data_IF_667152309436
#
_entry.id   IF_667152309436
#
_cell.length_a   1.000
_cell.length_b   1.000
_cell.length_c   1.000
_cell.angle_alpha   90.00
_cell.angle_beta   90.00
_cell.angle_gamma   90.00
#
_symmetry.space_group_name_H-M   'P 1'
#
loop_
_entity.id
_entity.type
_entity.pdbx_description
1 polymer ?
#
# COMPACT_ATOMS: atom_id res chain seq x y z
N UNK A 1 -5.15 46.95 -76.35
CA UNK A 1 -6.47 46.64 -75.09
C UNK A 1 -5.39 45.23 -74.89
N UNK A 2 -5.17 45.04 -74.03
CA UNK A 2 -3.71 44.07 -73.05
C UNK A 2 -5.20 43.65 -71.74
N UNK A 3 -6.03 42.70 -71.80
CA UNK A 3 -6.22 42.19 -70.67
C UNK A 3 -5.54 41.24 -69.66
N UNK A 4 -5.18 41.91 -68.46
CA UNK A 4 -4.68 41.16 -67.58
C UNK A 4 -5.15 40.23 -66.79
N UNK A 5 -4.79 39.36 -66.63
CA UNK A 5 -5.50 37.89 -66.03
C UNK A 5 -4.75 37.56 -64.80
N UNK A 6 -5.65 37.73 -63.71
CA UNK A 6 -4.98 38.01 -62.18
C UNK A 6 -5.53 36.87 -61.62
N UNK A 7 -4.39 36.03 -61.22
CA UNK A 7 -4.65 34.19 -60.78
C UNK A 7 -4.57 34.38 -59.58
N UNK A 8 -5.39 34.16 -58.89
CA UNK A 8 -5.32 33.84 -57.28
C UNK A 8 -5.05 32.56 -56.94
N UNK A 9 -3.80 32.53 -56.18
CA UNK A 9 -3.50 31.32 -55.47
C UNK A 9 -3.62 31.51 -54.55
N UNK A 10 -4.53 30.26 -54.03
CA UNK A 10 -5.16 30.34 -52.52
C UNK A 10 -4.35 29.18 -51.86
N UNK A 11 -3.64 29.49 -50.83
CA UNK A 11 -2.63 28.64 -49.87
C UNK A 11 -3.43 27.97 -49.03
N UNK A 12 -3.66 27.23 -48.77
CA UNK A 12 -4.07 26.04 -48.33
C UNK A 12 -3.21 26.01 -47.36
N UNK A 13 -3.44 26.52 -45.71
CA UNK A 13 -2.83 26.09 -44.82
C UNK A 13 -3.30 25.31 -43.95
N UNK A 14 -2.49 23.63 -44.06
CA UNK A 14 -2.87 22.58 -43.74
C UNK A 14 -2.51 23.00 -42.05
N UNK A 15 -3.39 23.18 -41.30
CA UNK A 15 -3.49 23.36 -39.88
C UNK A 15 -3.33 21.83 -39.51
N UNK A 16 -1.95 21.11 -38.87
CA UNK A 16 -1.98 19.94 -38.75
C UNK A 16 -2.14 20.34 -37.00
N UNK A 17 -3.33 19.42 -36.85
CA UNK A 17 -3.77 19.69 -35.21
C UNK A 17 -2.79 18.23 -34.67
N UNK A 18 -1.82 18.60 -34.40
CA UNK A 18 -0.81 18.37 -33.22
C UNK A 18 -2.09 17.65 -31.81
N UNK A 19 -2.31 16.57 -31.77
CA UNK A 19 -2.65 15.67 -30.77
C UNK A 19 -1.69 16.31 -29.44
N UNK A 20 -1.90 17.01 -28.85
CA UNK A 20 -1.28 17.21 -27.64
C UNK A 20 -1.56 15.63 -26.96
N UNK A 21 0.11 15.00 -26.63
CA UNK A 21 -0.69 13.35 -26.60
C UNK A 21 -0.53 14.18 -24.98
N UNK A 22 -1.50 13.40 -24.26
CA UNK A 22 -2.13 13.41 -23.09
C UNK A 22 -0.96 12.87 -22.03
N UNK A 23 -0.27 13.57 -21.15
CA UNK A 23 0.83 13.10 -20.31
C UNK A 23 0.82 11.37 -20.20
N UNK A 24 1.58 10.80 -20.52
CA UNK A 24 1.72 9.27 -19.97
C UNK A 24 1.70 9.21 -18.57
N UNK A 25 0.22 8.54 -18.32
CA UNK A 25 0.77 8.03 -16.87
C UNK A 25 1.25 7.22 -16.02
N UNK A 26 1.60 7.48 -14.77
CA UNK A 26 3.08 6.90 -14.18
C UNK A 26 2.95 5.67 -14.60
N UNK A 27 4.06 5.00 -14.66
CA UNK A 27 4.30 3.22 -13.93
C UNK A 27 5.33 2.91 -13.26
N UNK A 28 5.21 2.52 -11.66
CA UNK A 28 5.88 2.42 -10.79
C UNK A 28 5.62 0.93 -11.24
N UNK A 29 7.59 0.61 -10.46
CA UNK A 29 8.02 -0.42 -10.45
C UNK A 29 8.51 -0.75 -8.94
N UNK A 30 7.84 -1.36 -7.93
CA UNK A 30 8.33 -2.08 -6.69
C UNK A 30 9.62 -3.45 -6.60
N UNK A 31 10.53 -2.74 -5.67
CA UNK A 31 11.55 -3.54 -4.60
C UNK A 31 11.25 -4.06 -3.67
N UNK A 32 10.91 -5.19 -3.69
CA UNK A 32 10.56 -5.46 -1.82
C UNK A 32 11.94 -5.92 -1.53
N UNK A 33 12.17 -5.62 -0.30
CA UNK A 33 13.77 -5.70 0.57
C UNK A 33 13.90 -6.86 0.85
N UNK A 34 13.35 -7.59 1.13
CA UNK A 34 13.32 -9.12 1.49
C UNK A 34 13.88 -9.98 0.28
N UNK A 35 12.67 -9.56 -0.90
CA UNK A 35 12.30 -10.75 -2.01
C UNK A 35 13.59 -10.48 -2.52
N UNK A 36 13.94 -9.11 -2.88
CA UNK A 36 15.44 -8.52 -3.93
C UNK A 36 16.64 -8.74 -3.20
N UNK A 37 16.62 -8.94 -1.89
CA UNK A 37 18.04 -8.89 -0.87
C UNK A 37 19.26 -9.40 -1.84
N UNK A 38 19.39 -10.12 -2.62
CA UNK A 38 20.44 -10.94 -2.70
C UNK A 38 20.81 -10.21 -4.15
N UNK A 39 19.70 -9.71 -5.16
CA UNK A 39 19.87 -9.24 -6.70
C UNK A 39 20.18 -7.98 -6.44
N UNK A 40 19.76 -7.23 -5.52
CA UNK A 40 20.20 -5.76 -4.75
C UNK A 40 21.42 -6.07 -4.21
N UNK A 41 22.19 -6.71 -4.05
CA UNK A 41 23.78 -6.75 -2.76
C UNK A 41 24.55 -6.53 -3.90
N UNK A 42 24.24 -6.08 -5.21
CA UNK A 42 24.69 -5.66 -6.23
C UNK A 42 24.56 -4.14 -7.08
N UNK A 43 25.43 -3.18 -6.75
CA UNK A 43 25.26 -2.09 -7.80
C UNK A 43 25.01 -2.10 -9.52
N UNK A 44 25.63 -2.84 -10.07
CA UNK A 44 25.41 -3.28 -10.76
C UNK A 44 24.10 -3.84 -11.85
N UNK A 45 23.48 -4.80 -10.72
CA UNK A 45 22.19 -5.28 -10.67
C UNK A 45 21.18 -4.26 -10.89
N UNK A 46 21.36 -3.47 -9.85
CA UNK A 46 20.44 -2.17 -9.78
C UNK A 46 20.89 -1.52 -10.89
N UNK A 47 21.91 -1.12 -11.59
CA UNK A 47 21.72 -0.35 -13.07
C UNK A 47 20.70 -1.01 -14.06
N UNK A 48 21.16 -2.41 -14.35
CA UNK A 48 20.77 -3.38 -15.40
C UNK A 48 18.86 -3.13 -14.99
N UNK A 49 18.70 -3.68 -14.02
CA UNK A 49 17.28 -3.43 -13.66
C UNK A 49 16.64 -2.25 -13.66
N UNK A 50 17.14 -1.21 -13.15
CA UNK A 50 16.59 0.12 -13.73
C UNK A 50 16.64 0.90 -15.01
N UNK A 51 17.59 0.37 -15.60
CA UNK A 51 17.49 0.62 -17.15
C UNK A 51 16.66 -0.05 -17.83
N UNK A 52 16.69 -1.16 -17.99
CA UNK A 52 15.42 -2.37 -18.14
C UNK A 52 14.29 -2.02 -18.25
N UNK A 53 13.83 -1.80 -16.85
CA UNK A 53 12.71 -0.81 -16.60
C UNK A 53 12.19 0.13 -17.64
N UNK A 54 13.39 1.19 -17.56
CA UNK A 54 13.16 2.34 -17.84
C UNK A 54 13.03 2.03 -19.49
N UNK A 55 13.45 1.57 -20.20
CA UNK A 55 13.38 0.86 -21.69
C UNK A 55 11.96 0.31 -21.85
N UNK A 56 11.54 -0.40 -21.24
CA UNK A 56 10.17 -0.78 -21.34
C UNK A 56 8.90 0.57 -20.94
N UNK A 57 9.17 1.91 -20.51
CA UNK A 57 8.87 2.84 -20.17
C UNK A 57 8.09 3.39 -18.81
N UNK A 58 8.83 2.68 -17.84
CA UNK A 58 8.87 2.65 -16.39
C UNK A 58 9.05 4.45 -15.89
N UNK A 59 8.05 5.22 -15.43
CA UNK A 59 9.34 6.58 -15.06
C UNK A 59 9.40 6.62 -13.44
N UNK A 60 8.62 5.78 -12.64
CA UNK A 60 9.27 5.37 -11.37
C UNK A 60 10.23 4.80 -10.46
N UNK A 61 10.48 4.26 -9.47
CA UNK A 61 10.84 2.83 -8.73
C UNK A 61 10.58 3.19 -7.29
N UNK A 62 9.87 2.11 -7.02
CA UNK A 62 9.57 2.51 -5.88
C UNK A 62 10.33 1.13 -4.63
N UNK A 63 11.02 1.45 -3.98
CA UNK A 63 12.46 0.90 -3.01
C UNK A 63 12.58 0.80 -1.73
N UNK A 64 12.07 -0.25 -1.37
CA UNK A 64 11.31 -0.87 0.68
C UNK A 64 13.28 -0.36 0.88
N UNK A 65 12.80 0.33 1.83
CA UNK A 65 14.30 0.94 2.95
C UNK A 65 13.74 0.95 4.39
N UNK A 66 13.07 0.36 4.63
CA UNK A 66 12.69 -0.11 5.98
C UNK A 66 11.85 -1.67 5.67
N UNK A 67 12.33 -2.82 6.10
CA UNK A 67 11.58 -4.10 6.26
C UNK A 67 10.74 -4.61 7.30
N UNK A 68 9.65 -5.32 7.20
CA UNK A 68 8.67 -5.37 8.50
C UNK A 68 9.31 -6.46 9.40
N UNK A 69 10.97 -6.58 9.55
CA UNK A 69 11.41 -6.89 10.79
C UNK A 69 11.29 -5.18 11.80
N UNK A 70 11.40 -3.87 10.89
CA UNK A 70 11.74 -2.69 11.43
C UNK A 70 12.98 -2.60 11.62
N UNK A 71 13.97 -3.57 10.63
CA UNK A 71 15.19 -3.52 10.16
C UNK A 71 15.52 -1.90 8.98
N UNK A 72 16.16 -1.12 8.73
CA UNK A 72 16.39 -0.46 7.57
C UNK A 72 17.50 -1.12 6.89
N UNK A 73 17.39 -0.54 5.57
CA UNK A 73 18.32 -1.25 4.17
C UNK A 73 19.06 0.53 4.23
N UNK A 74 19.76 1.15 4.90
CA UNK A 74 20.28 2.52 4.89
C UNK A 74 20.67 2.41 6.35
N UNK A 75 22.02 2.96 6.57
CA UNK A 75 22.64 3.25 8.04
C UNK A 75 21.77 3.94 9.43
N UNK A 76 20.84 3.95 9.37
CA UNK A 76 19.89 4.55 10.40
C UNK A 76 20.85 4.54 11.75
N UNK A 77 20.60 5.79 12.69
CA UNK A 77 20.91 6.71 13.66
C UNK A 77 19.54 5.81 14.62
N UNK A 78 18.23 5.33 14.19
CA UNK A 78 17.56 5.27 15.29
C UNK A 78 17.28 4.04 15.22
N UNK A 79 16.65 3.02 13.94
CA UNK A 79 16.38 1.66 13.78
C UNK A 79 18.01 0.73 13.59
N UNK A 80 17.81 -0.49 13.96
CA UNK A 80 18.78 -1.47 13.46
C UNK A 80 18.83 -1.66 11.93
N UNK A 81 20.58 -1.70 11.25
CA UNK A 81 20.49 -2.00 10.08
C UNK A 81 19.92 -2.97 9.85
N UNK A 82 19.07 -3.70 8.45
CA UNK A 82 19.44 -5.29 7.37
C UNK A 82 20.81 -5.19 7.14
N UNK A 83 21.40 -5.86 7.89
CA UNK A 83 22.77 -6.28 7.21
C UNK A 83 23.01 -8.02 6.63
N UNK A 84 21.78 -8.80 7.23
CA UNK A 84 21.86 -10.33 6.16
C UNK A 84 20.40 -10.43 6.27
N UNK A 85 20.29 -11.09 5.17
CA UNK A 85 19.15 -11.80 4.95
C UNK A 85 19.55 -12.99 3.78
N UNK A 86 19.18 -14.38 4.41
CA UNK A 86 18.99 -15.29 3.90
C UNK A 86 20.72 -16.28 3.27
N UNK A 87 21.63 -15.28 4.44
CA UNK A 87 23.09 -16.30 3.91
C UNK A 87 23.69 -15.21 3.21
N UNK A 88 22.88 -14.08 2.79
CA UNK A 88 23.47 -12.87 1.62
C UNK A 88 23.90 -11.70 2.86
N UNK A 89 24.87 -10.88 2.79
CA UNK A 89 25.70 -10.06 3.81
C UNK A 89 25.79 -8.74 3.08
N UNK A 90 25.74 -7.56 3.83
CA UNK A 90 25.76 -6.19 3.38
C UNK A 90 26.54 -5.62 4.19
N UNK A 91 27.57 -5.04 4.05
CA UNK A 91 28.14 -4.09 4.55
C UNK A 91 27.55 -2.66 5.34
N UNK A 92 27.81 -2.32 6.41
CA UNK A 92 26.93 -1.28 7.03
C UNK A 92 26.74 0.22 5.99
N UNK A 93 27.46 0.27 5.45
CA UNK A 93 27.84 1.46 4.44
C UNK A 93 27.35 1.40 3.14
N UNK A 94 26.58 0.37 2.95
CA UNK A 94 25.62 0.12 1.46
C UNK A 94 24.74 0.82 1.23
N UNK A 95 25.22 1.64 0.61
CA UNK A 95 23.82 2.47 0.18
C UNK A 95 22.23 1.85 -0.87
N UNK A 96 21.90 1.32 -0.63
CA UNK A 96 20.73 0.64 -1.49
C UNK A 96 20.20 1.92 -1.91
N UNK A 97 19.52 2.50 -1.68
CA UNK A 97 18.61 3.89 -2.15
C UNK A 97 19.26 4.56 -2.60
N UNK A 98 21.07 5.06 -2.62
CA UNK A 98 21.40 6.10 -3.21
C UNK A 98 21.64 5.63 -4.51
N UNK A 99 22.35 4.16 -4.73
CA UNK A 99 22.11 3.69 -6.14
C UNK A 99 21.53 3.82 -6.99
N UNK A 100 19.88 3.74 -6.51
CA UNK A 100 18.93 4.06 -6.97
C UNK A 100 18.28 5.39 -7.55
N UNK A 101 18.43 6.13 -6.09
CA UNK A 101 18.32 7.25 -6.79
C UNK A 101 19.42 8.41 -8.17
N UNK A 102 20.76 7.41 -8.09
CA UNK A 102 21.89 7.76 -9.07
C UNK A 102 21.16 7.61 -10.33
N UNK A 103 21.04 6.16 -10.22
CA UNK A 103 20.68 5.27 -11.68
C UNK A 103 18.89 5.87 -12.24
N UNK A 104 18.27 5.99 -11.46
CA UNK A 104 17.16 6.35 -11.59
C UNK A 104 17.08 7.54 -12.36
N UNK A 105 17.50 8.69 -11.26
CA UNK A 105 17.95 10.05 -12.01
C UNK A 105 18.88 10.60 -13.25
N UNK A 106 19.85 9.79 -13.39
CA UNK A 106 20.15 9.42 -14.65
C UNK A 106 19.67 9.60 -15.78
N UNK A 107 18.36 8.89 -15.62
CA UNK A 107 17.60 8.28 -16.49
C UNK A 107 16.07 8.92 -16.99
N UNK A 108 15.94 10.02 -15.49
CA UNK A 108 14.93 10.89 -15.76
C UNK A 108 13.50 10.43 -15.18
N UNK A 109 13.95 9.26 -14.41
CA UNK A 109 13.04 8.05 -13.71
C UNK A 109 12.55 8.95 -11.95
N UNK A 110 11.75 9.17 -11.38
CA UNK A 110 11.62 9.17 -9.78
C UNK A 110 11.95 8.25 -9.14
N UNK A 111 12.49 7.90 -7.82
CA UNK A 111 12.89 7.52 -7.10
C UNK A 111 11.93 7.49 -5.70
N UNK A 112 11.08 6.37 -5.23
CA UNK A 112 10.40 6.38 -4.12
C UNK A 112 11.27 5.61 -2.89
N UNK A 113 11.38 5.77 -1.84
CA UNK A 113 11.14 5.39 -0.75
C UNK A 113 10.35 4.25 0.01
N UNK A 114 10.29 3.57 0.26
CA UNK A 114 9.13 3.03 1.14
C UNK A 114 9.26 2.11 2.35
N UNK A 115 8.62 2.45 3.42
CA UNK A 115 8.76 1.69 4.53
C UNK A 115 7.71 1.48 5.18
N UNK A 116 8.08 -0.23 5.65
CA UNK A 116 6.73 -0.56 6.72
C UNK A 116 6.46 -0.05 8.20
N UNK A 117 6.12 0.45 8.01
CA UNK A 117 6.17 1.87 9.12
C UNK A 117 5.69 0.72 10.26
N UNK A 118 4.42 0.25 10.35
CA UNK A 118 4.31 -0.41 12.08
C UNK A 118 3.95 -1.67 11.96
N UNK A 119 5.30 -2.17 11.07
CA UNK A 119 5.89 -3.69 10.97
C UNK A 119 7.10 -3.20 12.14
N UNK A 120 7.30 -4.24 13.05
CA UNK A 120 8.55 -4.72 14.10
C UNK A 120 8.80 -6.19 13.89
N UNK A 121 8.60 -6.91 13.26
CA UNK A 121 8.64 -8.49 13.67
C UNK A 121 8.63 -9.38 12.30
N UNK A 122 9.04 -10.67 12.30
CA UNK A 122 9.08 -11.40 11.20
C UNK A 122 9.11 -12.78 11.99
N UNK A 123 7.64 -13.23 12.51
CA UNK A 123 7.12 -14.10 13.29
C UNK A 123 7.54 -15.83 13.02
N UNK A 124 8.01 -15.73 11.24
CA UNK A 124 8.73 -17.39 11.24
C UNK A 124 9.75 -17.81 11.39
N UNK A 125 10.62 -15.88 11.42
CA UNK A 125 12.04 -16.14 11.77
C UNK A 125 12.49 -15.96 12.99
N UNK A 126 11.33 -15.44 13.96
CA UNK A 126 11.81 -14.92 15.50
C UNK A 126 13.12 -13.82 15.26
N UNK A 127 12.67 -12.40 14.16
CA UNK A 127 13.25 -11.79 14.16
C UNK A 127 12.52 -10.52 14.02
N UNK A 128 13.17 -9.34 14.16
CA UNK A 128 12.78 -8.09 14.42
C UNK A 128 13.13 -7.19 15.97
N UNK A 129 12.99 -6.00 16.03
CA UNK A 129 12.65 -5.28 17.23
C UNK A 129 11.72 -5.77 17.94
N UNK A 130 10.74 -6.55 17.36
CA UNK A 130 9.76 -6.97 18.53
C UNK A 130 10.33 -7.85 19.66
N UNK A 131 10.99 -8.82 19.14
CA UNK A 131 12.13 -9.96 19.56
C UNK A 131 13.40 -9.39 20.02
N UNK A 132 13.26 -8.60 20.39
CA UNK A 132 14.31 -7.43 21.05
C UNK A 132 13.86 -6.50 21.69
N UNK A 133 14.86 -5.52 21.63
CA UNK A 133 14.54 -4.57 23.25
C UNK A 133 13.17 -3.58 22.45
N UNK A 134 12.22 -4.01 21.65
CA UNK A 134 10.57 -3.37 21.60
C UNK A 134 10.04 -4.66 21.90
N UNK A 135 9.89 -5.43 22.45
CA UNK A 135 9.33 -6.92 22.52
C UNK A 135 7.84 -6.11 23.45
N UNK A 136 7.86 -4.67 24.12
CA UNK A 136 6.92 -4.29 24.81
C UNK A 136 5.92 -3.57 23.84
N UNK A 137 6.37 -3.31 22.51
CA UNK A 137 5.24 -1.95 21.72
C UNK A 137 4.77 -3.32 20.05
N UNK A 138 5.03 -4.51 20.66
CA UNK A 138 4.12 -5.82 19.63
C UNK A 138 2.51 -5.35 20.08
N UNK A 139 1.86 -5.73 18.52
CA UNK A 139 0.31 -5.62 18.97
C UNK A 139 -0.09 -6.85 19.91
N UNK A 140 -1.28 -6.84 20.81
CA UNK A 140 -1.79 -7.62 21.58
C UNK A 140 -2.53 -8.20 20.61
N UNK A 141 -2.71 -9.72 20.56
CA UNK A 141 -4.10 -9.98 20.11
C UNK A 141 -5.37 -10.62 20.76
N UNK A 142 -6.09 -10.52 20.84
CA UNK A 142 -7.57 -11.04 21.30
C UNK A 142 -7.85 -12.05 20.34
N UNK A 143 -7.58 -12.92 20.28
CA UNK A 143 -7.95 -14.54 19.84
C UNK A 143 -8.35 -15.40 20.97
N UNK A 144 -9.78 -16.32 20.31
CA UNK A 144 -9.83 -17.70 21.00
C UNK A 144 -9.91 -17.50 22.65
N UNK A 145 -10.62 -16.11 22.86
CA UNK A 145 -10.93 -15.75 24.66
C UNK A 145 -10.00 -15.49 25.37
N UNK A 146 -8.46 -15.16 24.71
CA UNK A 146 -7.06 -14.97 25.28
C UNK A 146 -6.76 -13.50 24.45
N UNK A 147 -6.02 -13.18 25.58
CA UNK A 147 -5.21 -11.69 24.44
C UNK A 147 -3.87 -12.90 24.92
N UNK A 148 -3.26 -11.95 23.70
CA UNK A 148 -1.06 -12.98 23.57
C UNK A 148 -0.44 -11.93 22.42
N UNK A 149 0.60 -11.71 23.17
CA UNK A 149 1.36 -11.30 22.14
C UNK A 149 1.59 -11.53 20.51
N UNK A 150 1.94 -10.95 19.85
CA UNK A 150 1.39 -11.25 17.84
C UNK A 150 2.64 -12.16 17.77
N UNK A 151 3.40 -11.95 18.55
CA UNK A 151 4.80 -12.65 18.31
C UNK A 151 4.74 -14.20 18.39
N UNK A 152 3.77 -14.66 19.24
CA UNK A 152 2.76 -15.94 19.48
C UNK A 152 2.22 -16.57 18.61
N UNK A 153 1.66 -15.68 17.48
CA UNK A 153 1.14 -15.68 16.29
C UNK A 153 1.54 -16.66 15.52
N UNK A 154 1.94 -18.05 15.29
CA UNK A 154 2.63 -18.41 14.56
C UNK A 154 1.76 -19.14 12.80
N UNK A 155 0.73 -18.50 12.90
CA UNK A 155 0.32 -18.46 11.56
C UNK A 155 0.18 -17.16 10.93
N UNK A 156 0.72 -16.02 11.41
CA UNK A 156 0.74 -14.93 10.62
C UNK A 156 2.13 -14.61 10.92
N UNK A 157 2.96 -14.54 9.93
CA UNK A 157 4.41 -13.99 9.74
C UNK A 157 4.46 -12.19 9.87
N UNK A 158 3.54 -11.57 10.04
CA UNK A 158 3.62 -10.10 10.77
C UNK A 158 3.67 -10.03 12.15
N UNK A 159 4.75 -9.64 12.18
CA UNK A 159 5.15 -9.19 14.05
C UNK A 159 4.79 -7.43 13.90
N UNK A 160 3.28 -7.48 14.23
CA UNK A 160 3.18 -5.81 14.01
C UNK A 160 3.24 -5.08 15.64
N UNK A 161 3.55 -3.83 15.35
CA UNK A 161 3.44 -2.84 16.37
C UNK A 161 2.15 -2.47 16.59
N UNK A 162 2.18 -2.01 18.20
CA UNK A 162 0.61 -1.31 18.40
C UNK A 162 0.84 0.15 17.88
N UNK A 163 0.22 0.51 16.21
CA UNK A 163 0.06 2.00 15.98
C UNK A 163 -0.97 3.05 17.17
N UNK A 164 -1.15 2.35 18.03
CA UNK A 164 -2.03 3.39 19.36
C UNK A 164 -0.66 3.84 20.66
N UNK A 165 -0.03 3.11 20.58
CA UNK A 165 1.09 3.26 21.70
C UNK A 165 1.94 4.59 21.49
N UNK A 166 1.83 5.51 21.65
CA UNK A 166 2.84 6.69 21.81
C UNK A 166 4.04 6.90 21.24
N UNK A 167 4.57 6.14 22.39
CA UNK A 167 5.98 5.45 22.04
C UNK A 167 6.42 5.25 20.53
N UNK A 168 5.50 4.22 19.90
CA UNK A 168 5.63 3.51 18.60
C UNK A 168 5.56 4.27 17.90
N UNK A 169 4.99 5.49 18.02
CA UNK A 169 4.24 6.74 17.16
C UNK A 169 5.65 7.17 16.53
N UNK A 170 6.14 7.83 18.03
CA UNK A 170 7.63 8.78 17.92
C UNK A 170 8.35 8.37 17.21
N UNK A 171 8.88 6.79 17.94
CA UNK A 171 9.91 6.08 17.36
C UNK A 171 9.50 6.03 15.30
N UNK A 172 8.49 5.68 14.96
CA UNK A 172 7.91 5.69 13.67
C UNK A 172 8.09 7.39 13.11
N UNK A 173 7.75 7.90 13.57
CA UNK A 173 7.81 9.56 12.99
C UNK A 173 9.29 9.95 13.49
N UNK A 174 10.28 9.18 13.89
CA UNK A 174 11.69 9.62 13.79
C UNK A 174 12.52 9.54 12.92
N UNK A 175 12.19 7.63 12.44
CA UNK A 175 12.70 7.22 11.04
C UNK A 175 12.36 7.56 10.05
N UNK A 176 10.94 8.67 10.01
CA UNK A 176 10.29 8.70 8.50
C UNK A 176 10.58 10.20 8.78
N UNK A 177 11.69 11.05 9.72
CA UNK A 177 12.21 12.31 9.41
C UNK A 177 13.74 12.07 9.36
N UNK A 178 14.25 11.56 10.01
CA UNK A 178 15.56 11.09 9.78
C UNK A 178 16.03 10.27 8.04
N UNK A 179 14.63 9.42 7.43
CA UNK A 179 14.63 9.33 6.30
C UNK A 179 14.93 10.34 4.94
N UNK A 180 14.15 11.21 5.26
CA UNK A 180 13.96 12.27 4.39
C UNK A 180 15.01 13.42 4.92
N UNK A 181 15.74 13.41 6.07
CA UNK A 181 16.89 14.63 5.95
C UNK A 181 18.30 13.68 5.40
N UNK A 182 18.15 12.31 5.10
CA UNK A 182 19.35 11.42 4.68
C UNK A 182 19.29 11.46 2.99
N UNK A 183 18.21 11.22 2.45
CA UNK A 183 17.90 11.38 1.30
C UNK A 183 17.15 12.89 0.79
N UNK A 184 17.93 14.07 0.81
CA UNK A 184 17.28 15.41 0.29
C UNK A 184 16.67 15.27 -1.11
N UNK A 185 17.39 14.28 -2.12
CA UNK A 185 17.26 14.19 -3.41
C UNK A 185 16.64 12.87 -3.72
N UNK A 186 15.79 12.07 -2.95
CA UNK A 186 14.44 11.33 -2.94
C UNK A 186 13.30 12.24 -3.41
N UNK A 187 12.67 11.68 -4.28
CA UNK A 187 11.47 12.15 -5.07
C UNK A 187 10.07 11.60 -4.11
N UNK A 188 10.10 11.04 -3.74
CA UNK A 188 9.07 10.84 -2.90
C UNK A 188 8.87 9.55 -1.51
N UNK A 189 7.93 9.69 -0.54
CA UNK A 189 8.26 8.84 0.42
C UNK A 189 6.93 7.57 0.03
N UNK A 190 6.76 6.42 -0.01
CA UNK A 190 5.41 5.47 0.20
C UNK A 190 5.01 5.03 1.39
N UNK A 191 4.50 4.89 2.48
CA UNK A 191 3.77 4.33 3.30
C UNK A 191 3.58 2.96 2.52
N UNK A 192 3.99 2.11 3.84
CA UNK A 192 3.48 0.55 4.28
C UNK A 192 3.17 0.06 5.01
N UNK A 193 2.28 -0.31 5.47
CA UNK A 193 1.49 -1.06 6.45
C UNK A 193 1.42 0.17 7.70
N UNK A 194 1.01 1.07 7.32
CA UNK A 194 0.75 2.17 8.11
C UNK A 194 -0.86 1.86 8.59
N UNK A 195 -1.13 0.71 9.73
CA UNK A 195 -2.03 -0.44 9.92
C UNK A 195 -1.92 -0.94 11.20
N UNK A 196 -2.91 -1.70 11.76
CA UNK A 196 -3.27 -2.39 12.77
C UNK A 196 -2.79 -3.81 11.83
N UNK A 197 -2.31 -4.69 12.79
CA UNK A 197 -2.57 -5.98 12.15
C UNK A 197 -4.11 -6.58 11.76
N UNK A 198 -4.97 -6.91 12.42
CA UNK A 198 -6.34 -7.32 11.85
C UNK A 198 -7.28 -6.96 13.10
N UNK A 199 -8.83 -6.90 12.86
CA UNK A 199 -9.56 -7.10 13.79
C UNK A 199 -9.17 -7.38 15.16
N UNK A 200 -8.73 -8.43 15.03
CA UNK A 200 -8.59 -8.57 16.39
C UNK A 200 -7.61 -8.33 17.33
N UNK A 201 -6.44 -7.34 16.79
CA UNK A 201 -5.65 -5.95 17.58
C UNK A 201 -5.86 -4.87 17.30
N UNK A 202 -5.31 -3.84 18.18
CA UNK A 202 -4.41 -3.72 19.27
C UNK A 202 -5.77 -4.27 20.82
N UNK A 203 -5.56 -5.22 21.32
CA UNK A 203 -6.32 -5.04 22.71
C UNK A 203 -5.26 -5.06 24.05
N UNK A 204 -4.26 -4.41 24.16
CA UNK A 204 -3.97 -3.93 24.81
C UNK A 204 -4.37 -3.35 26.07
N UNK A 205 -3.88 -3.08 27.53
CA UNK A 205 -4.53 -1.83 28.64
C UNK A 205 -4.22 -0.50 27.92
N UNK A 206 -3.38 -0.16 27.34
CA UNK A 206 -3.21 1.01 26.74
C UNK A 206 -4.23 1.08 25.53
N UNK A 207 -4.44 0.41 25.09
CA UNK A 207 -5.55 0.54 24.05
C UNK A 207 -6.98 0.83 24.53
N UNK A 208 -6.82 -0.02 25.65
CA UNK A 208 -8.47 -0.04 26.14
C UNK A 208 -8.77 1.32 26.63
N UNK A 209 -7.82 1.83 27.31
CA UNK A 209 -7.57 3.28 28.17
C UNK A 209 -7.44 4.24 26.97
N UNK A 210 -7.07 4.53 26.22
CA UNK A 210 -6.83 5.56 24.71
C UNK A 210 -8.27 5.31 24.55
N UNK A 211 -8.72 4.05 23.63
CA UNK A 211 -10.16 4.08 23.29
C UNK A 211 -11.40 4.52 24.04
N UNK A 212 -11.36 4.72 25.57
CA UNK A 212 -12.18 4.51 26.52
C UNK A 212 -12.41 5.92 26.87
N UNK A 213 -11.02 6.97 26.36
CA UNK A 213 -10.75 8.70 26.26
C UNK A 213 -11.66 8.91 25.03
N UNK A 214 -11.21 7.90 24.17
CA UNK A 214 -12.08 8.81 22.18
C UNK A 214 -13.78 8.73 22.62
N UNK A 215 -13.65 7.53 22.99
CA UNK A 215 -15.23 7.26 23.16
C UNK A 215 -16.29 7.52 24.71
N UNK A 216 -15.31 8.04 25.21
CA UNK A 216 -16.38 8.98 26.07
C UNK A 216 -16.79 8.33 27.58
N UNK A 217 -16.44 7.05 27.46
CA UNK A 217 -17.19 5.18 28.28
C UNK A 217 -16.23 5.00 28.77
N UNK A 218 -16.70 4.02 29.76
CA UNK A 218 -16.01 2.70 30.01
C UNK A 218 -16.25 2.00 29.39
N UNK A 219 -15.58 0.84 28.44
CA UNK A 219 -15.56 -0.40 28.65
C UNK A 219 -15.87 -1.53 29.90
N UNK A 220 -17.32 -1.72 30.09
CA UNK A 220 -17.64 -2.71 31.36
C UNK A 220 -16.72 -4.15 31.12
N UNK A 221 -17.25 -4.54 30.02
CA UNK A 221 -16.72 -6.14 30.06
C UNK A 221 -15.77 -5.74 28.64
N UNK A 222 -14.77 -6.19 28.62
CA UNK A 222 -13.29 -5.97 28.24
C UNK A 222 -12.82 -7.26 27.78
N UNK A 223 -12.44 -7.66 26.80
CA UNK A 223 -13.04 -7.11 25.24
C UNK A 223 -14.16 -7.00 24.56
N UNK A 224 -14.93 -8.13 25.54
CA UNK A 224 -16.65 -8.60 24.89
C UNK A 224 -17.46 -7.29 24.59
N UNK A 225 -17.38 -6.34 25.08
CA UNK A 225 -18.30 -5.11 24.73
C UNK A 225 -17.80 -4.57 22.91
N UNK A 226 -16.20 -5.54 22.92
CA UNK A 226 -15.85 -4.72 21.66
C UNK A 226 -15.77 -5.75 20.81
N UNK A 227 -15.52 -7.05 20.90
CA UNK A 227 -15.40 -8.08 20.06
C UNK A 227 -15.36 -9.55 21.18
N UNK A 228 -16.60 -10.32 21.04
CA UNK A 228 -16.76 -11.52 21.77
C UNK A 228 -16.52 -12.90 21.11
N UNK A 229 -15.22 -13.35 21.58
CA UNK A 229 -14.74 -14.95 20.92
C UNK A 229 -16.25 -15.91 21.50
N UNK A 230 -16.46 -17.13 20.87
CA UNK A 230 -17.57 -18.15 21.26
C UNK A 230 -17.07 -19.52 20.75
N UNK A 231 -17.10 -20.32 21.43
CA UNK A 231 -16.71 -21.53 20.91
C UNK A 231 -17.80 -22.28 21.26
N UNK A 232 -18.21 -22.98 19.90
CA UNK A 232 -19.10 -24.10 19.60
C UNK A 232 -19.43 -25.24 20.10
N UNK A 233 -20.66 -26.33 20.05
CA UNK A 233 -20.26 -27.22 20.68
C UNK A 233 -19.28 -28.18 19.89
N UNK A 234 -18.93 -27.97 18.89
CA UNK A 234 -17.92 -28.80 18.19
C UNK A 234 -16.30 -28.31 18.56
N UNK A 235 -16.15 -27.69 19.15
CA UNK A 235 -14.98 -26.65 19.57
C UNK A 235 -14.60 -25.76 18.62
N UNK A 236 -15.44 -24.91 17.36
CA UNK A 236 -14.87 -23.95 16.49
C UNK A 236 -15.17 -22.80 17.16
N UNK A 237 -14.12 -22.29 17.80
CA UNK A 237 -14.25 -20.24 17.53
C UNK A 237 -14.68 -19.72 16.41
N UNK A 238 -15.48 -19.18 16.97
CA UNK A 238 -16.31 -17.71 15.93
C UNK A 238 -16.32 -16.33 17.51
N UNK A 239 -16.01 -15.10 16.00
CA UNK A 239 -16.02 -14.32 16.97
C UNK A 239 -17.53 -12.99 16.45
N UNK A 240 -18.17 -12.26 17.47
CA UNK A 240 -19.01 -11.12 16.80
C UNK A 240 -19.16 -10.37 17.46
N UNK A 241 -19.78 -9.01 16.57
CA UNK A 241 -19.43 -7.76 16.85
C UNK A 241 -20.03 -7.34 18.64
N UNK A 242 -19.75 -6.92 19.52
CA UNK A 242 -20.37 -6.41 20.86
C UNK A 242 -20.85 -4.82 20.86
N UNK A 243 -21.68 -4.27 21.72
CA UNK A 243 -21.89 -2.60 21.41
C UNK A 243 -21.25 -1.75 21.49
N UNK A 244 -19.77 -1.86 21.35
CA UNK A 244 -18.73 -1.24 21.41
C UNK A 244 -18.35 -1.30 20.05
N UNK A 245 -18.27 -1.85 19.06
CA UNK A 245 -17.43 -2.06 18.04
C UNK A 245 -17.53 -1.07 17.04
N UNK A 246 -18.48 -0.49 16.47
CA UNK A 246 -18.23 0.41 15.80
C UNK A 246 -17.62 1.42 15.67
N UNK A 247 -17.89 1.97 17.44
CA UNK A 247 -16.92 3.44 17.46
C UNK A 247 -15.69 2.32 18.05
N UNK A 248 -15.05 1.54 18.50
CA UNK A 248 -13.77 0.92 18.66
C UNK A 248 -13.44 1.07 16.52
N UNK A 249 -13.70 0.93 15.67
CA UNK A 249 -12.96 0.62 14.57
C UNK A 249 -12.68 1.82 13.75
N UNK A 250 -14.19 2.82 14.48
CA UNK A 250 -13.67 4.47 14.13
C UNK A 250 -12.40 5.29 14.91
N UNK A 251 -12.11 4.63 16.12
CA UNK A 251 -11.32 4.97 17.21
C UNK A 251 -9.64 4.54 16.41
N UNK A 252 -9.76 3.38 16.19
CA UNK A 252 -8.68 2.88 15.39
C UNK A 252 -8.22 3.41 13.74
N UNK A 253 -9.56 4.01 13.48
CA UNK A 253 -8.94 4.67 11.82
C UNK A 253 -8.90 6.03 12.36
N UNK A 254 -9.18 6.68 13.49
CA UNK A 254 -8.51 8.04 13.92
C UNK A 254 -7.12 7.74 14.03
N UNK A 255 -6.32 6.99 14.77
CA UNK A 255 -4.98 6.81 15.40
C UNK A 255 -4.28 6.46 14.16
N UNK A 256 -5.13 5.89 13.07
CA UNK A 256 -4.25 6.13 11.65
C UNK A 256 -4.03 7.49 11.41
N UNK A 257 -5.12 8.03 11.27
CA UNK A 257 -5.15 9.23 10.56
C UNK A 257 -4.59 10.27 11.14
N UNK A 258 -4.70 10.42 12.92
CA UNK A 258 -4.08 11.47 13.33
C UNK A 258 -2.60 11.04 13.11
N UNK A 259 -1.83 9.59 13.04
CA UNK A 259 -0.56 9.33 12.47
C UNK A 259 -0.28 9.94 10.54
N UNK A 260 -0.76 9.64 10.41
CA UNK A 260 -0.39 9.99 8.69
C UNK A 260 -0.67 11.69 8.61
N UNK A 261 -1.46 12.34 9.07
CA UNK A 261 -1.47 13.43 9.75
C UNK A 261 -0.14 14.13 10.27
N UNK A 262 0.77 13.79 11.28
CA UNK A 262 1.65 14.09 11.97
C UNK A 262 2.69 13.82 10.85
N UNK A 263 2.91 12.55 10.12
CA UNK A 263 3.84 12.47 9.36
C UNK A 263 3.75 13.23 8.38
N UNK A 264 3.30 13.65 7.25
CA UNK A 264 2.82 14.69 6.44
C UNK A 264 3.02 16.23 7.41
N UNK A 265 2.74 16.33 7.81
CA UNK A 265 2.97 17.79 8.50
C UNK A 265 4.54 17.80 9.10
N UNK A 266 5.16 17.23 9.45
CA UNK A 266 6.83 16.90 9.54
C UNK A 266 7.72 16.60 8.35
N UNK A 267 7.20 15.41 7.26
CA UNK A 267 8.27 15.61 6.36
C UNK A 267 7.74 16.80 4.91
N UNK A 268 6.85 17.13 5.37
CA UNK A 268 6.29 18.35 4.18
C UNK A 268 7.33 19.79 5.06
N UNK A 269 7.63 20.14 6.04
CA UNK A 269 8.83 20.35 6.84
C UNK A 269 9.56 20.52 6.51
N UNK A 270 10.36 19.39 6.12
CA UNK A 270 11.63 18.87 6.01
C UNK A 270 12.02 19.39 4.37
N UNK A 271 10.78 18.68 4.01
CA UNK A 271 11.10 18.67 2.36
C UNK A 271 9.81 19.03 1.63
N UNK A 272 9.38 20.08 1.40
CA UNK A 272 8.01 20.58 0.72
C UNK A 272 7.81 19.80 -0.24
N UNK A 273 8.90 19.51 -1.22
CA UNK A 273 8.76 18.80 -2.83
C UNK A 273 8.15 17.19 -2.63
N UNK A 274 8.83 16.57 -1.73
CA UNK A 274 8.69 15.17 -1.22
C UNK A 274 7.09 14.90 -1.29
N UNK A 275 6.84 14.17 -2.88
CA UNK A 275 5.54 13.47 -2.47
C UNK A 275 5.51 12.28 -1.91
N UNK A 276 4.53 12.14 -0.82
CA UNK A 276 3.78 11.42 0.35
C UNK A 276 3.16 10.53 -0.46
N UNK A 277 3.09 9.45 -0.29
CA UNK A 277 2.05 8.09 -0.37
C UNK A 277 1.97 7.24 0.21
N UNK A 278 0.63 6.71 -0.31
CA UNK A 278 -0.09 5.58 0.61
C UNK A 278 -0.35 3.82 -0.06
N UNK A 279 0.38 3.25 0.19
CA UNK A 279 -0.24 1.65 -0.47
C UNK A 279 -1.14 0.82 0.15
N UNK A 280 -2.02 0.51 -0.35
CA UNK A 280 -3.54 -0.15 0.66
C UNK A 280 -4.05 -0.93 -0.57
N UNK A 281 -5.03 -1.87 0.53
CA UNK A 281 -5.37 -3.27 -0.74
C UNK A 281 -6.86 -2.26 -1.25
N UNK A 282 -7.33 -2.69 -2.13
CA UNK A 282 -8.59 -2.16 -2.92
C UNK A 282 -9.87 -2.32 -2.11
N UNK A 283 -9.80 -3.68 -1.14
CA UNK A 283 -10.86 -4.01 -0.63
C UNK A 283 -11.94 -3.37 0.63
N UNK A 284 -11.87 -2.22 0.13
CA UNK A 284 -12.12 -0.93 0.86
C UNK A 284 -13.40 -1.90 1.79
N UNK A 285 -14.43 -2.34 1.70
CA UNK A 285 -15.51 -3.08 2.45
C UNK A 285 -15.02 -3.70 3.78
N UNK A 286 -14.35 -4.27 3.43
CA UNK A 286 -13.26 -4.99 5.06
C UNK A 286 -12.40 -4.29 5.29
N UNK A 287 -11.50 -3.06 5.05
CA UNK A 287 -10.32 -2.75 5.33
C UNK A 287 -10.72 -2.26 6.72
N UNK A 288 -11.81 -2.09 6.92
CA UNK A 288 -11.49 -1.46 8.21
C UNK A 288 -11.07 -2.59 9.34
N UNK A 289 -10.78 -3.63 9.26
CA UNK A 289 -10.24 -4.80 9.61
C UNK A 289 -8.76 -4.10 10.67
N UNK A 290 -8.08 -3.78 9.64
CA UNK A 290 -6.61 -3.08 9.87
C UNK A 290 -6.63 -1.90 10.21
N UNK A 291 -7.89 -1.23 10.61
CA UNK A 291 -8.16 0.04 11.23
C UNK A 291 -7.61 1.24 10.61
N UNK A 292 -7.70 1.34 8.90
CA UNK A 292 -7.55 2.26 7.68
C UNK A 292 -9.09 2.90 7.33
N UNK A 293 -9.09 3.97 6.87
CA UNK A 293 -9.70 4.87 5.83
C UNK A 293 -9.13 5.57 5.10
N UNK A 294 -8.82 4.34 4.20
CA UNK A 294 -7.76 5.40 2.68
C UNK A 294 -8.94 6.43 1.78
N UNK A 295 -10.32 6.91 2.26
CA UNK A 295 -11.24 7.54 1.67
C UNK A 295 -10.35 8.51 1.92
N UNK A 296 -11.42 10.01 0.80
CA UNK A 296 -11.45 11.43 1.28
C UNK A 296 -12.05 11.51 2.33
N UNK A 297 -12.73 12.70 2.66
CA UNK A 297 -13.37 13.06 3.85
C UNK A 297 -14.44 13.75 3.03
N UNK A 298 -14.59 13.43 2.23
CA UNK A 298 -15.79 13.74 1.06
C UNK A 298 -16.68 12.61 0.99
N UNK A 299 -16.09 11.92 1.15
CA UNK A 299 -17.03 9.97 0.87
C UNK A 299 -17.76 9.50 2.23
N UNK A 300 -18.37 9.53 2.42
CA UNK A 300 -19.32 9.28 3.69
C UNK A 300 -19.54 7.88 3.61
N UNK A 301 -19.00 7.25 4.76
CA UNK A 301 -18.87 5.11 4.36
C UNK A 301 -20.26 5.14 4.69
N UNK A 302 -20.72 5.58 5.49
CA UNK A 302 -21.83 5.35 6.53
C UNK A 302 -23.36 4.81 5.59
N UNK A 303 -23.48 5.74 4.80
CA UNK A 303 -24.29 5.52 3.09
C UNK A 303 -24.25 4.43 2.60
N UNK A 304 -22.96 3.49 2.64
CA UNK A 304 -23.04 2.10 1.80
C UNK A 304 -22.29 1.02 3.02
N UNK A 305 -22.41 1.20 3.95
CA UNK A 305 -22.11 0.17 4.91
C UNK A 305 -22.35 0.24 6.27
N UNK A 306 -23.16 -0.38 6.62
CA UNK A 306 -23.67 -0.64 8.24
C UNK A 306 -22.94 -0.41 9.01
N UNK A 307 -21.61 -1.04 9.22
CA UNK A 307 -20.66 -1.05 9.99
C UNK A 307 -19.84 0.47 10.36
N UNK A 308 -19.50 1.28 9.57
CA UNK A 308 -19.38 2.74 9.57
C UNK A 308 -20.38 3.54 10.40
N UNK A 309 -19.85 4.02 11.52
CA UNK A 309 -20.04 5.09 11.89
C UNK A 309 -20.58 6.68 11.27
N UNK A 310 -21.58 7.93 11.80
CA UNK A 310 -21.28 8.71 10.92
C UNK A 310 -20.51 9.81 10.76
N UNK A 311 -19.45 9.46 12.13
CA UNK A 311 -18.23 10.19 11.87
C UNK A 311 -17.19 9.26 11.29
N UNK A 312 -17.36 8.45 11.04
CA UNK A 312 -16.13 7.30 10.25
C UNK A 312 -15.23 8.19 9.15
N UNK A 313 -16.06 8.72 8.41
CA UNK A 313 -15.53 10.08 7.33
C UNK A 313 -14.72 10.84 7.49
N UNK A 314 -14.35 11.26 8.86
CA UNK A 314 -13.59 12.09 9.46
C UNK A 314 -12.25 11.39 9.69
N UNK A 315 -12.10 9.94 9.27
CA UNK A 315 -11.16 9.45 9.68
C UNK A 315 -10.08 9.10 8.36
N UNK A 316 -11.10 9.59 7.26
CA UNK A 316 -10.27 9.59 5.52
C UNK A 316 -8.90 10.46 5.86
N UNK A 317 -7.77 10.05 5.30
CA UNK A 317 -6.88 10.64 4.63
C UNK A 317 -6.20 10.59 3.27
N UNK A 318 -7.08 10.45 2.45
CA UNK A 318 -6.42 10.30 1.16
C UNK A 318 -6.32 11.96 0.57
N UNK A 319 -6.92 12.68 1.24
CA UNK A 319 -6.89 14.42 0.69
C UNK A 319 -5.29 14.65 1.33
N UNK A 320 -4.30 13.71 2.29
CA UNK A 320 -3.64 14.34 2.46
C UNK A 320 -2.29 13.75 1.68
N UNK A 321 -2.63 12.97 1.10
CA UNK A 321 -2.14 12.48 -0.27
C UNK A 321 -0.98 12.55 -1.72
N UNK A 322 -0.30 12.83 -2.12
CA UNK A 322 0.20 13.14 -3.03
C UNK A 322 0.02 11.51 -4.30
N UNK A 323 0.13 10.53 -3.71
CA UNK A 323 0.51 9.18 -4.55
C UNK A 323 -0.41 8.35 -3.76
N UNK A 324 -1.97 7.98 -4.43
CA UNK A 324 -2.20 6.84 -3.74
C UNK A 324 -2.32 5.39 -4.47
N UNK A 325 -1.60 4.15 -4.13
CA UNK A 325 -1.59 3.06 -4.92
C UNK A 325 -2.87 2.04 -3.80
N UNK A 326 -3.42 1.59 -5.14
CA UNK A 326 -4.50 0.32 -4.69
C UNK A 326 -4.12 -0.67 -5.45
N UNK A 327 -3.97 -1.58 -4.38
CA UNK A 327 -3.81 -3.41 -4.41
C UNK A 327 -5.03 -3.67 -4.95
N UNK A 328 -4.98 -3.99 -5.93
CA UNK A 328 -5.91 -4.83 -6.91
C UNK A 328 -5.20 -6.13 -7.06
N UNK A 329 -5.76 -6.79 -6.13
CA UNK A 329 -5.01 -8.06 -5.78
C UNK A 329 -6.03 -9.09 -5.96
N UNK A 330 -6.75 -9.26 -7.66
CA UNK A 330 -7.72 -9.71 -7.73
C UNK A 330 -7.16 -10.60 -9.17
N UNK A 331 -7.81 -11.98 -9.21
CA UNK A 331 -7.12 -12.84 -10.42
C UNK A 331 -8.65 -12.45 -11.53
N UNK A 332 -10.11 -11.97 -11.05
CA UNK A 332 -10.80 -11.80 -12.21
C UNK A 332 -10.64 -10.39 -12.51
N UNK A 333 -10.31 -10.01 -13.52
CA UNK A 333 -10.25 -8.90 -14.99
C UNK A 333 -11.34 -7.95 -14.73
N UNK A 334 -12.50 -8.40 -14.96
CA UNK A 334 -13.70 -7.44 -15.46
C UNK A 334 -15.32 -8.29 -14.64
N UNK A 335 -15.71 -7.27 -14.72
CA UNK A 335 -17.00 -7.48 -13.63
C UNK A 335 -18.05 -8.42 -14.41
N UNK A 336 -17.92 -8.97 -15.47
CA UNK A 336 -18.38 -9.68 -16.38
C UNK A 336 -17.47 -11.33 -16.07
N UNK A 337 -16.01 -11.11 -16.16
CA UNK A 337 -16.00 -12.51 -15.03
C UNK A 337 -16.39 -12.89 -13.72
N UNK A 338 -16.39 -11.71 -12.81
CA UNK A 338 -16.98 -11.81 -11.82
C UNK A 338 -18.84 -12.88 -12.00
N UNK A 339 -19.38 -12.14 -12.84
CA UNK A 339 -20.52 -12.76 -12.74
C UNK A 339 -20.79 -14.44 -13.82
N UNK A 340 -20.08 -14.32 -14.60
CA UNK A 340 -19.51 -15.98 -14.90
C UNK A 340 -19.10 -16.98 -13.91
N UNK A 341 -18.24 -16.13 -12.94
CA UNK A 341 -17.91 -16.79 -11.77
C UNK A 341 -19.04 -17.31 -10.49
N UNK A 342 -20.25 -16.89 -10.64
CA UNK A 342 -21.03 -17.28 -9.59
C UNK A 342 -20.99 -17.16 -8.06
N UNK A 343 -20.57 -16.05 -7.66
CA UNK A 343 -19.96 -16.31 -6.50
C UNK A 343 -18.74 -16.75 -5.85
N UNK A 344 -18.49 -18.06 -6.75
CA UNK A 344 -17.24 -18.70 -6.39
C UNK A 344 -15.59 -17.49 -6.99
N UNK A 345 -16.01 -16.50 -6.26
CA UNK A 345 -14.45 -15.98 -6.44
C UNK A 345 -13.72 -15.95 -5.28
N UNK A 346 -12.53 -17.06 -5.15
CA UNK A 346 -11.33 -16.84 -4.76
C UNK A 346 -10.57 -15.82 -4.93
N UNK A 347 -10.28 -15.24 -3.46
CA UNK A 347 -9.98 -13.80 -3.47
C UNK A 347 -8.66 -14.02 -2.41
N UNK A 348 -7.63 -13.60 -2.46
CA UNK A 348 -6.75 -13.02 -1.66
C UNK A 348 -7.47 -12.12 -1.15
N UNK A 349 -7.94 -11.66 0.22
CA UNK A 349 -8.34 -10.77 0.85
C UNK A 349 -8.04 -11.37 2.38
N UNK A 350 -7.69 -9.95 3.33
CA UNK A 350 -7.51 -10.21 4.45
C UNK A 350 -8.79 -10.43 5.30
N UNK A 351 -9.70 -10.35 4.61
CA UNK A 351 -11.05 -10.16 5.32
C UNK A 351 -11.39 -10.94 4.65
N UNK A 352 -12.92 -11.97 5.42
CA UNK A 352 -13.85 -12.70 4.67
C UNK A 352 -15.24 -11.51 4.02
N UNK A 353 -15.30 -11.71 2.58
CA UNK A 353 -15.96 -10.94 1.78
C UNK A 353 -17.47 -11.33 1.46
N UNK A 354 -18.85 -10.83 2.02
CA UNK A 354 -20.46 -11.12 1.60
C UNK A 354 -20.15 -10.83 0.09
N UNK A 355 -21.01 -11.88 -0.59
CA UNK A 355 -21.79 -12.23 -2.10
C UNK A 355 -21.91 -10.88 -2.73
N UNK A 356 -22.94 -10.02 -1.50
CA UNK A 356 -23.15 -8.88 -2.64
C UNK A 356 -22.30 -7.73 -2.51
N UNK A 357 -20.88 -8.22 -2.41
CA UNK A 357 -19.98 -6.71 -2.44
C UNK A 357 -19.05 -7.20 -3.62
N UNK A 358 -19.50 -8.41 -4.46
CA UNK A 358 -18.80 -9.21 -5.14
C UNK A 358 -17.90 -8.31 -6.43
N UNK A 359 -18.64 -7.36 -7.37
CA UNK A 359 -17.66 -6.42 -8.14
C UNK A 359 -16.43 -5.43 -7.39
N UNK A 360 -16.31 -5.83 -6.17
CA UNK A 360 -15.27 -5.04 -5.93
C UNK A 360 -14.11 -6.19 -5.94
N UNK A 361 -14.23 -7.22 -6.19
CA UNK A 361 -13.28 -8.32 -6.40
C UNK A 361 -12.76 -8.58 -7.59
N UNK A 362 -12.90 -7.41 -8.27
CA UNK A 362 -12.06 -7.40 -10.12
C UNK A 362 -11.43 -6.45 -10.11
N UNK A 363 -10.31 -6.76 -11.30
CA UNK A 363 -9.55 -5.18 -11.12
C UNK A 363 -10.50 -3.81 -11.75
N UNK A 364 -11.32 -4.29 -12.39
CA UNK A 364 -12.43 -2.93 -12.80
C UNK A 364 -13.11 -2.71 -11.79
N UNK A 365 -13.79 -3.22 -10.87
CA UNK A 365 -14.97 -2.98 -9.95
C UNK A 365 -13.69 -2.26 -9.02
N UNK A 366 -12.77 -2.70 -8.49
CA UNK A 366 -11.58 -2.18 -7.88
C UNK A 366 -10.97 -0.88 -8.03
N UNK A 367 -11.00 -0.85 -9.19
CA UNK A 367 -10.12 0.12 -9.45
C UNK A 367 -11.49 1.53 -9.79
N UNK A 368 -12.84 1.53 -9.96
CA UNK A 368 -13.81 2.00 -10.06
C UNK A 368 -14.43 2.67 -8.62
N UNK A 369 -14.25 1.87 -7.65
CA UNK A 369 -14.97 2.10 -6.15
C UNK A 369 -13.57 3.00 -5.76
N UNK A 370 -11.89 2.70 -6.25
CA UNK A 370 -11.11 3.35 -5.17
C UNK A 370 -10.89 4.90 -5.91
N UNK A 371 -11.49 5.04 -6.70
CA UNK A 371 -11.38 6.70 -7.46
C UNK A 371 -12.78 6.95 -6.73
N UNK A 372 -13.64 6.40 -6.62
CA UNK A 372 -15.20 6.63 -6.18
C UNK A 372 -15.02 7.44 -4.70
N UNK A 373 -13.84 6.23 -3.77
CA UNK A 373 -13.67 6.95 -2.43
C UNK A 373 -12.65 7.61 -2.69
N UNK A 374 -12.24 8.12 -2.85
CA UNK A 374 -11.11 9.02 -3.19
C UNK A 374 -11.35 10.29 -3.41
N UNK A 375 -12.59 10.48 -4.13
CA UNK A 375 -13.49 11.49 -4.69
C UNK A 375 -12.76 12.10 -5.73
N UNK A 376 -11.55 11.75 -6.30
CA UNK A 376 -10.36 12.18 -7.19
C UNK A 376 -9.91 13.55 -6.33
N UNK A 377 -9.59 13.44 -4.87
CA UNK A 377 -8.72 14.22 -4.08
C UNK A 377 -7.16 14.40 -4.43
N UNK A 378 -6.40 12.71 -5.12
CA UNK A 378 -5.32 12.10 -5.34
C UNK A 378 -5.42 11.37 -6.47
N UNK A 379 -4.49 11.47 -7.37
CA UNK A 379 -4.48 10.30 -8.38
C UNK A 379 -4.74 8.70 -7.61
N UNK A 380 -5.63 8.11 -8.01
CA UNK A 380 -5.10 6.50 -8.06
C UNK A 380 -4.03 5.57 -8.94
N UNK A 381 -3.12 4.99 -8.46
CA UNK A 381 -2.40 4.01 -9.38
C UNK A 381 -2.95 2.71 -8.94
N UNK A 382 -3.08 2.04 -10.15
CA UNK A 382 -3.58 0.56 -10.07
C UNK A 382 -2.38 -0.18 -9.56
N UNK A 383 -2.68 -1.13 -8.61
CA UNK A 383 -1.41 -1.70 -8.07
C UNK A 383 -1.68 -3.70 -8.42
N UNK A 384 -0.79 -4.40 -9.42
CA UNK A 384 -0.65 -4.99 -9.78
C UNK A 384 0.04 -6.56 -8.73
N UNK A 385 -0.32 -7.43 -7.94
CA UNK A 385 0.65 -8.44 -7.58
C UNK A 385 0.85 -9.61 -8.05
N UNK A 386 1.52 -9.37 -9.04
CA UNK A 386 2.25 -10.45 -10.27
C UNK A 386 1.89 -12.25 -9.68
N UNK A 387 1.98 -12.53 -8.24
CA UNK A 387 2.12 -13.84 -8.05
C UNK A 387 0.91 -14.36 -7.72
N UNK A 388 -0.17 -13.51 -7.87
CA UNK A 388 -1.43 -13.67 -7.67
C UNK A 388 -2.09 -14.55 -9.01
N UNK A 389 -1.43 -14.68 -10.31
CA UNK A 389 -1.62 -15.03 -11.41
C UNK A 389 -0.83 -16.54 -12.07
N UNK A 390 0.12 -16.72 -10.29
CA UNK A 390 0.68 -18.03 -10.24
C UNK A 390 0.88 -18.49 -11.68
N UNK A 391 0.45 -19.26 -12.77
CA UNK A 391 1.48 -19.55 -14.25
C UNK A 391 0.11 -18.88 -15.26
N UNK A 392 -0.86 -18.07 -14.75
CA UNK A 392 -1.80 -17.78 -15.89
C UNK A 392 -0.86 -16.03 -16.41
N UNK A 393 0.17 -16.28 -17.22
CA UNK A 393 0.68 -15.10 -18.14
C UNK A 393 -0.47 -13.92 -18.68
N UNK A 394 -1.44 -14.64 -19.70
CA UNK A 394 -2.38 -14.30 -20.13
C UNK A 394 -3.39 -13.54 -19.22
N UNK A 395 -3.80 -13.77 -18.04
CA UNK A 395 -4.40 -13.27 -17.45
C UNK A 395 -3.61 -12.05 -16.88
N UNK A 396 -2.42 -12.37 -16.26
CA UNK A 396 -1.95 -11.12 -15.39
C UNK A 396 -1.82 -10.15 -17.17
N UNK A 397 -0.82 -10.70 -18.26
CA UNK A 397 -1.22 -8.95 -18.77
C UNK A 397 -2.52 -8.23 -19.46
N UNK A 398 -3.83 -9.08 -19.08
CA UNK A 398 -5.11 -8.52 -19.15
C UNK A 398 -5.29 -7.88 -17.64
N UNK A 399 -4.62 -8.20 -16.76
CA UNK A 399 -4.93 -7.60 -15.49
C UNK A 399 -3.91 -6.21 -15.53
N UNK A 400 -2.69 -6.20 -15.47
CA UNK A 400 -1.78 -4.83 -16.46
C UNK A 400 -2.84 -4.33 -17.22
N UNK A 401 -3.33 -4.42 -18.19
CA UNK A 401 -3.79 -3.79 -19.27
C UNK A 401 -5.02 -2.94 -18.46
N UNK A 402 -5.64 -3.74 -17.80
CA UNK A 402 -7.14 -3.39 -17.08
C UNK A 402 -6.83 -2.32 -16.55
N UNK A 403 -5.76 -2.52 -15.73
CA UNK A 403 -5.50 -1.89 -14.43
C UNK A 403 -5.06 -0.37 -15.07
N UNK A 404 -4.38 -0.31 -16.29
CA UNK A 404 -3.84 0.93 -16.68
C UNK A 404 -4.27 1.21 -17.42
N UNK A 405 -5.90 0.88 -17.58
CA UNK A 405 -7.13 1.64 -18.46
C UNK A 405 -7.63 2.25 -17.68
N UNK A 406 -8.18 1.78 -16.11
CA UNK A 406 -8.94 2.37 -15.31
C UNK A 406 -8.55 3.23 -14.40
N UNK A 407 -7.13 3.43 -14.31
CA UNK A 407 -6.87 3.95 -12.67
C UNK A 407 -5.72 5.33 -13.50
N UNK A 408 -5.15 6.07 -12.67
CA UNK A 408 -4.23 7.07 -13.43
C UNK A 408 -2.90 7.13 -13.70
N UNK A 409 -2.55 5.52 -13.31
CA UNK A 409 -1.12 4.71 -12.81
C UNK A 409 -1.04 3.27 -12.92
N UNK A 410 -0.11 2.88 -13.07
CA UNK A 410 0.65 1.44 -12.86
C UNK A 410 1.59 1.42 -11.76
N UNK A 411 1.38 0.22 -11.05
CA UNK A 411 2.52 -0.35 -10.46
C UNK A 411 2.24 -1.98 -10.25
N UNK A 412 3.85 -2.56 -10.62
CA UNK A 412 4.04 -3.61 -10.33
C UNK A 412 4.77 -4.33 -8.79
N UNK A 413 3.67 -4.95 -8.62
CA UNK A 413 4.12 -5.55 -7.16
C UNK A 413 4.37 -7.03 -7.33
N UNK A 414 6.15 -7.31 -7.22
CA UNK A 414 7.20 -6.37 -7.42
C UNK A 414 7.92 -7.65 -8.51
N UNK A 415 9.25 -6.64 -8.78
CA UNK A 415 10.38 -7.04 -10.07
C UNK A 415 10.64 -8.27 -9.99
N UNK A 416 10.79 -9.18 -8.60
CA UNK A 416 11.12 -10.41 -8.39
C UNK A 416 10.48 -11.19 -9.15
N UNK A 417 8.97 -11.08 -9.06
CA UNK A 417 7.87 -12.45 -9.80
C UNK A 417 8.13 -12.35 -11.31
N UNK A 418 8.53 -11.20 -11.84
CA UNK A 418 8.41 -10.77 -12.96
C UNK A 418 9.95 -11.77 -13.50
N UNK A 419 11.12 -11.42 -12.66
CA UNK A 419 12.41 -11.79 -13.20
C UNK A 419 12.19 -13.14 -13.02
N UNK A 420 11.61 -13.68 -11.64
CA UNK A 420 11.98 -15.82 -11.59
C UNK A 420 10.47 -16.06 -12.87
N UNK A 421 9.70 -15.54 -13.60
CA UNK A 421 8.84 -16.12 -14.60
C UNK A 421 9.11 -15.94 -15.68
N UNK A 422 9.92 -14.91 -15.86
CA UNK A 422 10.03 -13.93 -17.18
C UNK A 422 9.57 -13.34 -17.88
N UNK A 423 8.40 -12.60 -17.39
CA UNK A 423 7.26 -12.27 -17.75
C UNK A 423 7.11 -10.67 -18.50
N UNK A 424 8.75 -10.66 -18.52
CA UNK A 424 9.04 -9.35 -19.27
C UNK A 424 8.10 -8.94 -20.55
N UNK A 425 7.74 -9.93 -21.84
CA UNK A 425 7.02 -9.86 -22.91
C UNK A 425 5.84 -9.12 -22.38
N UNK A 426 4.95 -10.60 -21.45
CA UNK A 426 3.78 -10.38 -21.10
C UNK A 426 3.05 -8.67 -20.45
N UNK A 427 4.28 -8.44 -19.49
CA UNK A 427 4.13 -7.04 -18.72
C UNK A 427 4.35 -5.94 -19.90
N UNK A 428 5.17 -6.24 -20.74
CA UNK A 428 5.23 -5.08 -22.16
C UNK A 428 3.75 -4.90 -22.97
N UNK A 429 3.37 -6.07 -23.02
CA UNK A 429 2.19 -5.88 -23.78
C UNK A 429 0.74 -5.67 -23.07
N UNK A 430 0.48 -6.05 -21.55
CA UNK A 430 -0.48 -5.23 -21.04
C UNK A 430 0.21 -3.62 -20.90
N UNK A 431 1.52 -3.02 -20.49
CA UNK A 431 1.05 -2.12 -20.75
C UNK A 431 1.17 -1.25 -22.21
N UNK A 432 1.16 -2.25 -23.12
CA UNK A 432 0.59 -1.60 -24.51
C UNK A 432 -0.41 -1.45 -24.88
N UNK A 433 -1.15 -2.46 -24.49
CA UNK A 433 -2.87 -2.93 -24.36
C UNK A 433 -3.55 -1.44 -23.89
N UNK A 434 -3.04 -1.97 -22.34
CA UNK A 434 -3.44 -0.38 -21.19
C UNK A 434 -3.28 0.72 -21.53
N UNK A 435 -2.31 1.13 -22.48
CA UNK A 435 -1.69 2.68 -23.22
C UNK A 435 -3.22 2.95 -24.37
N UNK A 436 -3.54 2.42 -25.25
CA UNK A 436 -4.33 2.50 -26.14
C UNK A 436 -5.68 2.89 -26.12
#
# INVERSE_FOLDING_TARGET
MKKLLLIWLAAFAAVSCAQEKLPSKPLYMWFDCEANYATLSHPDSIRYYVSKIHDMGFTDVVVDVKSIMGETLYKSDIAPYMGEWEGVTRPENYDLLGYFIEEGHKLGMRVHGSLNVFAGGHNYFDRGIIYGDHADWQSQVYTEGKIVPISEIKSNYNGMLNPANPEVQEYELAILKEFAGKYPDVDGIVFDRVRFDNITSDFSPLSKELFEAYAGTKVADYPGDILRWTQDADGKWSWSQGPLFRKWIEWRASVIKDFVTEAHRQLKEINPRLLIGDYTGAWYPTYYYVGVNWASEQFDPARYFDWATPEYRNTGYADLLDIYMTGLYYTLVTKAEVDKANGAVGQRTEAGMSDEQNYWYCIEGGAEWAKKITCGVVPVTGSIYVEQYEGDAAQFTRAVAQALRDTDGLMIFDIVHIINRGWWSELAAGIAEGSN
#
